data_IF_251290357892
#
_entry.id   IF_251290357892
#
_cell.length_a   1.000
_cell.length_b   1.000
_cell.length_c   1.000
_cell.angle_alpha   90.00
_cell.angle_beta   90.00
_cell.angle_gamma   90.00
#
_symmetry.space_group_name_H-M   'P 1'
#
loop_
_entity.id
_entity.type
_entity.pdbx_description
1 polymer ?
#
# COMPACT_ATOMS: atom_id res chain seq x y z
N UNK A 1 10.68 28.16 -23.00
CA UNK A 1 10.77 26.52 -23.48
C UNK A 1 10.08 26.43 -22.12
N UNK A 2 8.93 26.27 -21.42
CA UNK A 2 8.63 25.78 -20.95
C UNK A 2 7.83 24.03 -21.23
N UNK A 3 8.02 23.15 -21.08
CA UNK A 3 7.62 22.08 -20.79
C UNK A 3 6.73 21.97 -19.65
N UNK A 4 5.60 22.56 -19.69
CA UNK A 4 4.75 22.17 -18.69
C UNK A 4 4.52 20.92 -18.69
N UNK A 5 5.12 20.23 -17.86
CA UNK A 5 4.44 18.51 -17.91
C UNK A 5 2.93 18.36 -17.37
N UNK A 6 1.91 17.85 -18.19
CA UNK A 6 0.44 17.92 -17.69
C UNK A 6 0.84 16.88 -16.42
N UNK A 7 0.03 17.08 -15.23
CA UNK A 7 -0.28 16.89 -14.20
C UNK A 7 -0.96 14.74 -14.53
N UNK A 8 -0.30 14.03 -14.25
CA UNK A 8 -0.89 12.68 -14.69
C UNK A 8 -2.54 12.43 -14.22
N UNK A 9 -3.20 11.96 -14.94
CA UNK A 9 -4.69 11.31 -14.30
C UNK A 9 -4.57 11.21 -13.02
N UNK A 10 -5.66 11.79 -12.40
CA UNK A 10 -6.02 11.22 -11.21
C UNK A 10 -6.57 9.62 -10.78
N UNK A 11 -6.41 9.03 -10.31
CA UNK A 11 -7.47 8.03 -10.73
C UNK A 11 -8.81 8.31 -9.60
N UNK A 12 -9.90 7.39 -9.94
CA UNK A 12 -10.90 7.02 -9.03
C UNK A 12 -10.66 6.41 -7.84
N UNK A 13 -11.78 6.50 -6.49
CA UNK A 13 -11.39 5.66 -5.77
C UNK A 13 -11.34 3.90 -5.58
N UNK A 14 -10.16 3.86 -5.27
CA UNK A 14 -10.04 2.60 -5.58
C UNK A 14 -10.54 1.57 -4.76
N UNK A 15 -11.32 1.18 -4.39
CA UNK A 15 -12.08 0.73 -3.05
C UNK A 15 -11.22 -1.14 -2.23
N UNK A 16 -10.62 -1.69 -4.07
CA UNK A 16 -10.01 -2.95 -3.15
C UNK A 16 -8.15 -2.04 -2.87
N UNK A 17 -7.61 -1.43 -2.96
CA UNK A 17 -6.90 -0.81 -2.78
C UNK A 17 -6.64 -0.49 -1.02
N UNK A 18 -7.82 0.82 -1.17
CA UNK A 18 -8.22 0.73 0.13
C UNK A 18 -8.67 -0.38 0.93
N UNK A 19 -9.20 -1.50 0.79
CA UNK A 19 -9.33 -2.31 1.50
C UNK A 19 -7.76 -3.30 1.98
N UNK A 20 -6.91 -3.24 0.63
CA UNK A 20 -5.88 -3.95 1.51
C UNK A 20 -4.77 -3.24 2.12
N UNK A 21 -4.88 -2.09 2.01
CA UNK A 21 -4.32 -1.26 3.07
C UNK A 21 -4.95 -1.21 4.25
N UNK A 22 -6.47 -1.18 4.54
CA UNK A 22 -6.78 -1.50 5.46
C UNK A 22 -6.64 -2.62 6.74
N UNK A 23 -6.44 -4.12 5.57
CA UNK A 23 -6.13 -5.12 6.20
C UNK A 23 -4.64 -5.13 6.85
N UNK A 24 -3.77 -4.34 6.15
CA UNK A 24 -2.01 -4.62 6.51
C UNK A 24 -2.50 -3.93 7.44
N UNK A 25 -2.89 -2.30 7.75
CA UNK A 25 -2.75 -1.95 9.25
C UNK A 25 -3.37 -2.70 10.16
N UNK A 26 -4.65 -3.50 10.14
CA UNK A 26 -5.10 -4.16 10.73
C UNK A 26 -4.55 -5.20 11.41
N UNK A 27 -3.92 -5.92 10.35
CA UNK A 27 -2.90 -7.06 11.02
C UNK A 27 -1.72 -6.81 11.58
N UNK A 28 -0.93 -6.14 11.25
CA UNK A 28 0.07 -4.97 11.82
C UNK A 28 -0.14 -4.92 13.21
N UNK A 29 -1.31 -4.20 13.42
CA UNK A 29 -2.10 -4.31 14.81
C UNK A 29 -2.31 -5.41 15.95
N UNK A 30 -2.54 -6.87 15.15
CA UNK A 30 -2.63 -7.87 15.71
C UNK A 30 -1.36 -8.15 15.93
N UNK A 31 -0.48 -8.19 15.31
CA UNK A 31 0.78 -8.58 15.31
C UNK A 31 1.35 -7.91 16.71
N UNK A 32 1.32 -6.51 16.21
CA UNK A 32 2.50 -5.28 17.35
C UNK A 32 0.79 -5.74 18.96
N UNK A 33 -0.11 -6.25 18.98
CA UNK A 33 -0.89 -6.55 20.39
C UNK A 33 -0.70 -8.24 21.02
N UNK A 34 -0.05 -9.07 20.28
CA UNK A 34 0.35 -10.10 20.47
C UNK A 34 -0.89 -10.87 20.17
N UNK A 35 -1.95 -10.21 19.51
CA UNK A 35 -3.43 -11.65 19.43
C UNK A 35 -2.94 -12.28 18.31
N UNK A 36 -1.91 -12.24 17.08
CA UNK A 36 -1.14 -13.44 16.74
C UNK A 36 0.13 -12.81 17.05
N UNK A 37 0.88 -14.43 16.98
CA UNK A 37 2.59 -14.61 17.23
C UNK A 37 3.31 -14.14 16.12
N UNK A 38 2.68 -14.51 14.54
CA UNK A 38 3.21 -14.57 13.40
C UNK A 38 2.59 -14.08 12.21
N UNK A 39 2.91 -14.06 11.21
CA UNK A 39 2.28 -14.15 9.75
C UNK A 39 1.31 -15.18 9.85
N UNK A 40 1.85 -16.56 9.60
CA UNK A 40 1.39 -18.16 9.71
C UNK A 40 -0.13 -18.20 10.46
N UNK A 41 -0.26 -17.79 11.68
CA UNK A 41 -1.35 -17.64 12.28
C UNK A 41 -2.42 -16.78 11.79
N UNK A 42 -2.15 -15.51 11.32
CA UNK A 42 -3.11 -14.60 10.31
C UNK A 42 -3.49 -15.57 8.88
N UNK A 43 -2.33 -16.21 8.53
CA UNK A 43 -2.60 -16.99 6.92
C UNK A 43 -3.87 -17.85 7.63
N UNK A 44 -3.46 -18.95 8.79
CA UNK A 44 -4.17 -19.42 9.15
C UNK A 44 -5.91 -19.41 9.69
N UNK A 45 -6.19 -18.44 10.17
CA UNK A 45 -7.11 -17.69 10.77
C UNK A 45 -8.17 -16.74 9.52
N UNK A 46 -7.48 -16.32 8.41
CA UNK A 46 -7.66 -15.51 7.16
C UNK A 46 -8.13 -16.81 6.09
N UNK A 47 -7.94 -18.10 6.39
CA UNK A 47 -7.35 -19.02 5.17
C UNK A 47 -7.14 -18.46 3.84
N UNK A 48 -6.10 -18.41 3.62
CA UNK A 48 -5.04 -17.46 2.77
C UNK A 48 -3.77 -18.17 2.68
N UNK A 49 -2.90 -17.67 1.81
CA UNK A 49 -1.13 -17.99 1.71
C UNK A 49 -0.76 -16.89 2.33
N UNK A 50 0.36 -17.37 3.38
CA UNK A 50 1.27 -16.62 4.40
C UNK A 50 2.03 -15.77 3.26
N UNK A 51 2.47 -16.12 2.23
CA UNK A 51 2.87 -15.35 1.39
C UNK A 51 1.81 -13.75 0.95
N UNK A 52 0.65 -14.36 0.78
CA UNK A 52 -0.11 -13.27 0.78
C UNK A 52 -0.26 -12.45 1.95
N UNK A 53 -0.56 -12.92 2.74
CA UNK A 53 -0.45 -12.22 3.83
C UNK A 53 0.85 -11.41 3.80
N UNK A 54 2.20 -11.69 4.18
CA UNK A 54 3.53 -10.83 3.71
C UNK A 54 3.07 -9.92 3.07
N UNK A 55 2.82 -9.64 1.80
CA UNK A 55 2.77 -8.53 0.97
C UNK A 55 1.69 -8.06 1.38
N UNK A 56 0.47 -8.14 1.50
CA UNK A 56 -0.10 -7.12 2.13
C UNK A 56 0.05 -6.40 3.75
N UNK A 57 0.51 -6.85 4.58
CA UNK A 57 1.13 -6.40 6.11
C UNK A 57 1.90 -5.49 5.19
N UNK A 58 3.05 -5.83 4.19
CA UNK A 58 4.27 -4.85 3.75
C UNK A 58 3.67 -3.50 2.76
N UNK A 59 2.50 -3.27 3.16
CA UNK A 59 1.35 -2.33 2.58
C UNK A 59 1.77 -1.31 3.95
N UNK A 60 1.47 -1.71 5.49
CA UNK A 60 1.77 -0.78 6.10
C UNK A 60 2.62 0.42 6.62
N UNK A 61 3.75 -0.38 5.37
CA UNK A 61 5.01 0.60 5.35
C UNK A 61 5.13 1.80 4.58
N UNK A 62 3.76 1.54 4.15
CA UNK A 62 3.99 2.88 2.63
C UNK A 62 3.89 4.38 3.53
N UNK A 63 4.33 5.06 3.19
CA UNK A 63 4.67 6.83 3.35
C UNK A 63 3.00 7.22 3.45
N UNK A 64 3.05 7.16 4.75
CA UNK A 64 1.54 8.49 5.82
C UNK A 64 1.23 9.18 3.82
N UNK A 65 1.68 9.89 3.58
CA UNK A 65 1.32 11.02 2.37
C UNK A 65 0.91 10.25 1.17
N UNK A 66 1.71 8.23 1.00
CA UNK A 66 1.07 7.97 -0.12
C UNK A 66 -0.45 6.96 0.30
N UNK A 67 -0.48 6.74 1.56
CA UNK A 67 -2.14 6.33 2.13
C UNK A 67 -2.89 7.51 1.94
N UNK A 68 -2.68 8.65 2.17
CA UNK A 68 -3.49 9.40 1.94
C UNK A 68 -3.98 10.03 0.70
N UNK A 69 -3.44 9.97 0.10
CA UNK A 69 -3.48 10.02 -1.61
C UNK A 69 -4.13 8.94 -1.97
N UNK A 70 -4.03 7.93 -1.57
CA UNK A 70 -4.77 6.73 -2.34
C UNK A 70 -6.50 6.42 -1.62
N UNK A 71 -6.55 6.60 0.24
CA UNK A 71 -7.74 7.22 0.54
C UNK A 71 -8.49 8.14 0.07
N UNK A 72 -7.81 9.61 -0.78
CA UNK A 72 -8.33 10.48 -0.79
C UNK A 72 -8.59 10.41 -2.95
N UNK A 73 -8.29 9.43 -3.46
CA UNK A 73 -8.50 8.81 -5.01
C UNK A 73 -7.40 10.25 -5.23
N UNK A 74 -6.74 10.08 -4.85
CA UNK A 74 -5.69 11.28 -5.40
C UNK A 74 -4.19 10.50 -5.89
N UNK A 75 -3.99 9.08 -5.74
CA UNK A 75 -3.08 8.66 -6.14
C UNK A 75 -2.67 8.36 -8.19
N UNK A 76 -1.85 8.43 -8.07
CA UNK A 76 -1.49 8.64 -10.16
C UNK A 76 -2.40 7.39 -10.62
N UNK A 77 -3.33 7.83 -11.45
CA UNK A 77 -3.71 6.48 -12.54
C UNK A 77 -3.09 5.51 -12.72
N UNK A 78 -1.68 5.39 -12.65
CA UNK A 78 -1.01 4.50 -13.23
C UNK A 78 -0.43 3.52 -12.34
N UNK A 79 -1.06 4.09 -10.63
CA UNK A 79 -0.57 3.21 -9.33
C UNK A 79 -1.68 1.79 -9.27
N UNK A 80 -1.26 1.06 -9.63
CA UNK A 80 -2.57 -0.28 -9.05
C UNK A 80 -2.14 -0.85 -7.78
N UNK A 81 -3.40 -1.48 -7.43
CA UNK A 81 -3.28 -2.48 -6.19
C UNK A 81 -1.83 -3.70 -6.84
N UNK A 82 -1.57 -4.15 -8.04
CA UNK A 82 -0.48 -4.77 -8.83
C UNK A 82 0.52 -4.59 -8.35
N UNK A 83 1.19 -3.35 -8.20
CA UNK A 83 2.39 -1.98 -7.89
C UNK A 83 2.77 -2.26 -6.60
N UNK A 84 1.29 -1.87 -5.54
CA UNK A 84 1.85 -1.73 -4.31
C UNK A 84 1.73 -3.33 -3.59
N UNK A 85 1.40 -4.62 -4.10
CA UNK A 85 2.03 -5.99 -3.84
C UNK A 85 2.82 -6.62 -4.22
N UNK A 86 4.08 -5.77 -5.36
CA UNK A 86 5.41 -5.56 -5.49
C UNK A 86 6.21 -5.30 -4.57
N UNK A 87 7.33 -5.72 -4.32
CA UNK A 87 8.49 -5.35 -3.59
C UNK A 87 8.76 -3.83 -4.49
N UNK A 88 8.68 -2.97 -2.69
CA UNK A 88 9.10 -1.36 -2.89
C UNK A 88 10.48 -1.26 -1.63
N UNK A 89 10.87 0.17 -2.13
CA UNK A 89 11.88 0.38 -1.36
C UNK A 89 11.31 0.66 0.62
N UNK A 90 12.16 0.49 1.67
CA UNK A 90 11.59 0.63 2.78
C UNK A 90 12.11 2.36 3.36
N UNK A 91 12.82 3.16 2.49
CA UNK A 91 12.82 4.49 2.34
C UNK A 91 11.60 4.82 1.93
N UNK A 92 10.76 5.85 1.91
CA UNK A 92 9.68 6.70 1.80
C UNK A 92 10.07 7.44 1.04
N UNK A 93 11.32 8.40 0.89
CA UNK A 93 11.87 8.90 -0.87
C UNK A 93 11.61 8.02 -1.54
N UNK A 94 12.18 6.82 -1.83
CA UNK A 94 12.19 5.84 -2.85
C UNK A 94 11.08 5.21 -3.05
N UNK A 95 10.20 5.19 -2.06
CA UNK A 95 8.59 4.78 -1.89
C UNK A 95 7.71 5.67 -3.13
N UNK A 96 8.53 7.13 -3.04
CA UNK A 96 7.70 8.40 -3.96
C UNK A 96 8.23 8.33 -4.86
N UNK A 97 9.56 8.01 -5.61
CA UNK A 97 10.25 8.05 -6.62
C UNK A 97 9.10 6.98 -7.30
N UNK A 98 9.29 5.51 -6.84
CA UNK A 98 8.71 4.31 -7.53
C UNK A 98 7.15 4.29 -8.17
N UNK A 99 6.33 4.84 -7.08
CA UNK A 99 4.72 4.94 -7.18
C UNK A 99 4.98 6.77 -8.15
N UNK A 100 5.84 6.81 -8.41
CA UNK A 100 5.35 8.60 -9.29
C UNK A 100 4.55 9.41 -8.57
N UNK A 101 4.95 9.40 -7.06
CA UNK A 101 4.16 10.61 -5.68
C UNK A 101 5.21 11.52 -5.88
N UNK A 102 5.29 11.96 -6.99
CA UNK A 102 6.46 13.62 -6.60
C UNK A 102 5.50 14.33 -5.81
N UNK A 103 5.73 15.09 -5.15
CA UNK A 103 5.05 16.73 -4.30
C UNK A 103 5.77 18.02 -4.65
#
# INVERSE_FOLDING_TARGET
MAIEGSPAPMATIDNTMIKAIARAFRWQKLLENGTYGCLEEIARAEKIGASFVSRVVRLALLAPDIVEAILAGKQPASLTLKDLMAPFPVEWAGQRTVFGMVR
#
